data_IF_141726717356
#
_entry.id   IF_141726717356
#
_cell.length_a   1.000
_cell.length_b   1.000
_cell.length_c   1.000
_cell.angle_alpha   90.00
_cell.angle_beta   90.00
_cell.angle_gamma   90.00
#
_symmetry.space_group_name_H-M   'P 1'
#
loop_
_entity.id
_entity.type
_entity.pdbx_description
1 polymer ?
#
# COMPACT_ATOMS: atom_id res chain seq x y z
N UNK A 1 -2.88 -1.75 -22.19
CA UNK A 1 -2.88 -1.15 -20.84
C UNK A 1 -2.39 -1.97 -20.54
N UNK A 2 -1.96 -1.61 -18.99
CA UNK A 2 -0.82 -2.55 -17.71
C UNK A 2 -2.10 -2.35 -16.21
N UNK A 3 -0.71 -2.82 -15.24
CA UNK A 3 -1.59 -3.46 -13.89
C UNK A 3 -1.00 -2.18 -13.49
N UNK A 4 -1.71 -1.41 -12.33
CA UNK A 4 -1.55 -0.64 -11.31
C UNK A 4 -2.05 -0.65 -10.12
N UNK A 5 -1.73 -0.17 -9.04
CA UNK A 5 -2.31 -0.16 -7.58
C UNK A 5 -2.31 0.80 -6.60
N UNK A 6 -2.75 1.00 -6.06
CA UNK A 6 -2.72 1.68 -4.90
C UNK A 6 -2.75 0.98 -3.05
N UNK A 7 -2.10 1.41 -2.65
CA UNK A 7 -2.24 0.91 -1.07
C UNK A 7 -2.64 2.25 -0.13
N UNK A 8 -3.72 2.80 1.23
CA UNK A 8 -3.44 3.17 2.09
C UNK A 8 -3.41 2.25 3.27
N UNK A 9 -2.17 2.79 3.63
CA UNK A 9 -2.24 1.95 5.11
C UNK A 9 -1.75 2.88 6.13
N UNK A 10 -1.93 2.90 7.17
CA UNK A 10 -1.26 4.39 8.11
C UNK A 10 -1.20 3.65 9.71
N UNK A 11 -0.03 3.13 9.96
CA UNK A 11 0.31 2.83 11.31
C UNK A 11 0.34 3.83 11.99
N UNK A 12 -0.34 4.45 12.83
CA UNK A 12 -0.42 5.76 13.41
C UNK A 12 -1.30 5.08 15.23
N UNK A 13 -1.89 3.92 15.01
CA UNK A 13 -2.63 3.81 16.56
C UNK A 13 -1.57 2.17 16.77
N UNK A 14 -1.31 1.77 18.09
CA UNK A 14 -0.86 0.37 18.20
C UNK A 14 -1.83 -0.18 19.27
N UNK A 15 -2.67 -0.95 18.85
CA UNK A 15 -4.24 -1.28 19.33
C UNK A 15 -4.21 -1.70 21.11
N UNK A 16 -2.44 -2.50 21.03
CA UNK A 16 -2.63 -3.25 22.38
C UNK A 16 -2.75 -1.54 23.30
N UNK A 17 -2.17 -0.33 23.14
CA UNK A 17 -1.74 1.07 23.81
C UNK A 17 -3.43 1.38 23.68
N UNK A 18 -4.49 1.38 22.64
CA UNK A 18 -4.96 2.38 22.69
C UNK A 18 -6.56 1.73 23.60
N UNK A 19 -6.23 -0.26 23.97
CA UNK A 19 -6.95 -0.05 25.00
C UNK A 19 -6.58 -0.52 26.53
N UNK A 20 -5.57 0.06 26.34
CA UNK A 20 -4.70 0.31 27.91
C UNK A 20 -4.49 -1.18 28.11
N UNK A 21 -4.20 -2.13 27.72
CA UNK A 21 -3.86 -3.40 27.82
C UNK A 21 -2.23 -3.43 28.58
N UNK A 22 -1.61 -2.37 28.40
CA UNK A 22 -0.01 -2.01 29.09
C UNK A 22 0.63 -2.43 28.42
N UNK A 23 0.81 -3.20 27.10
CA UNK A 23 1.87 -3.26 26.42
C UNK A 23 2.37 -2.67 24.89
N UNK A 24 3.50 -3.28 24.67
CA UNK A 24 4.33 -3.23 23.37
C UNK A 24 3.66 -4.58 22.22
N UNK A 25 2.62 -3.65 21.36
CA UNK A 25 1.80 -4.67 20.69
C UNK A 25 2.24 -4.96 18.97
N UNK A 26 2.41 -5.82 18.17
CA UNK A 26 2.64 -6.01 17.17
C UNK A 26 1.80 -5.29 16.07
N UNK A 27 0.35 -4.89 16.01
CA UNK A 27 -0.53 -4.82 15.86
C UNK A 27 -1.00 -3.22 15.60
N UNK A 28 -0.45 -2.25 14.59
CA UNK A 28 -0.81 -1.36 14.22
C UNK A 28 -1.92 -0.97 13.55
N UNK A 29 -3.05 0.55 13.88
CA UNK A 29 -3.70 0.47 12.89
C UNK A 29 -3.89 2.15 12.14
N UNK A 30 -4.87 2.38 11.06
CA UNK A 30 -5.25 3.46 10.95
C UNK A 30 -5.91 4.38 11.54
N UNK A 31 -6.94 4.50 11.11
CA UNK A 31 -8.20 5.51 11.01
C UNK A 31 -9.17 4.63 11.96
N UNK A 32 -9.79 5.29 13.27
CA UNK A 32 -10.35 5.10 14.38
C UNK A 32 -11.84 5.46 13.20
N UNK A 33 -12.78 4.45 13.68
CA UNK A 33 -14.22 4.36 13.93
C UNK A 33 -14.87 4.21 15.00
N UNK A 34 -15.07 5.41 16.40
CA UNK A 34 -15.68 5.83 17.22
C UNK A 34 -16.86 6.80 17.06
N UNK A 35 -16.17 7.90 17.60
CA UNK A 35 -16.90 8.85 17.21
C UNK A 35 -17.69 9.32 15.59
N UNK A 36 -16.70 9.33 15.05
CA UNK A 36 -16.93 9.19 13.60
C UNK A 36 -16.62 8.01 12.62
N UNK A 37 -17.97 8.13 12.72
CA UNK A 37 -18.26 6.24 12.02
C UNK A 37 -18.10 5.94 9.95
N UNK A 38 -17.84 7.70 9.83
CA UNK A 38 -17.56 7.06 8.45
C UNK A 38 -16.79 7.87 7.55
N UNK A 39 -15.51 6.91 6.78
CA UNK A 39 -14.14 7.83 6.09
C UNK A 39 -14.66 7.45 4.79
N UNK A 40 -13.43 8.44 4.04
CA UNK A 40 -13.62 8.36 2.61
C UNK A 40 -12.19 8.89 1.99
N UNK A 41 -11.22 7.87 1.15
CA UNK A 41 -10.05 7.35 0.85
C UNK A 41 -10.51 7.76 -0.91
N UNK A 42 -9.49 8.35 -0.94
CA UNK A 42 -9.08 8.75 -2.90
C UNK A 42 -8.20 8.46 -3.17
N UNK A 43 -8.45 7.54 -4.46
CA UNK A 43 -6.96 7.41 -5.54
C UNK A 43 -7.50 7.46 -6.63
N UNK A 44 -6.56 8.00 -7.09
CA UNK A 44 -6.31 8.59 -8.66
C UNK A 44 -5.19 7.93 -9.52
N UNK A 45 -6.00 6.84 -10.71
CA UNK A 45 -5.38 6.48 -11.76
C UNK A 45 -5.74 7.18 -12.79
N UNK A 46 -4.88 7.77 -13.52
CA UNK A 46 -5.27 8.47 -14.94
C UNK A 46 -4.82 7.66 -15.54
N UNK A 47 -5.94 7.84 -16.42
CA UNK A 47 -6.21 7.10 -17.95
C UNK A 47 -6.62 5.15 -17.82
N UNK A 48 -7.45 5.36 -16.65
CA UNK A 48 -7.98 3.97 -16.22
C UNK A 48 -8.78 3.21 -17.51
N UNK A 49 -8.67 2.04 -17.51
CA UNK A 49 -9.66 1.11 -18.21
C UNK A 49 -10.58 1.02 -17.96
N UNK A 50 -11.66 2.13 -18.60
CA UNK A 50 -13.22 1.22 -18.49
C UNK A 50 -13.59 0.00 -18.91
N UNK A 51 -12.78 -0.43 -19.11
CA UNK A 51 -13.23 -2.35 -19.49
C UNK A 51 -12.75 -3.01 -18.67
N UNK A 52 -12.00 -2.73 -17.90
CA UNK A 52 -11.79 -3.46 -16.92
C UNK A 52 -11.73 -3.78 -15.27
N UNK A 53 -12.77 -4.49 -14.96
CA UNK A 53 -12.76 -4.63 -13.17
C UNK A 53 -11.65 -3.88 -12.48
N UNK A 54 -11.90 -3.06 -11.55
CA UNK A 54 -11.14 -2.66 -10.62
C UNK A 54 -11.32 -3.66 -9.32
N UNK A 55 -10.55 -3.87 -8.80
CA UNK A 55 -10.79 -4.79 -7.60
C UNK A 55 -10.20 -3.76 -5.82
N UNK A 56 -11.21 -3.62 -5.05
CA UNK A 56 -10.61 -3.53 -3.71
C UNK A 56 -10.92 -4.04 -2.68
N UNK A 57 -9.83 -4.44 -1.77
CA UNK A 57 -9.56 -4.78 -0.69
C UNK A 57 -9.33 -4.68 0.57
N UNK A 58 -10.20 -4.30 2.06
CA UNK A 58 -9.96 -3.67 2.58
C UNK A 58 -9.77 -5.15 3.99
N UNK A 59 -8.78 -4.22 5.01
CA UNK A 59 -8.57 -5.20 6.07
C UNK A 59 -9.04 -4.29 7.51
N UNK A 60 -9.99 -4.87 8.30
CA UNK A 60 -10.54 -4.14 9.36
C UNK A 60 -10.31 -4.69 10.59
N UNK A 61 -10.26 -4.42 11.60
CA UNK A 61 -10.66 -4.97 12.73
C UNK A 61 -11.74 -4.04 13.38
N UNK A 62 -12.32 -4.54 14.77
CA UNK A 62 -13.88 -4.05 15.53
C UNK A 62 -13.33 -4.83 16.58
N UNK A 63 -13.80 -3.74 18.22
CA UNK A 63 -13.61 -4.06 19.02
C UNK A 63 -14.54 -3.74 19.48
N UNK A 64 -16.05 -4.66 19.53
CA UNK A 64 -17.55 -4.72 20.46
C UNK A 64 -17.70 -5.83 21.29
N UNK A 65 -18.57 -5.51 22.19
CA UNK A 65 -19.00 -6.31 23.17
C UNK A 65 -20.32 -7.08 22.23
N UNK A 66 -20.42 -6.44 20.94
CA UNK A 66 -22.03 -7.39 20.17
C UNK A 66 -21.66 -7.52 18.77
N UNK A 67 -21.92 -8.49 17.84
CA UNK A 67 -21.71 -8.09 16.12
C UNK A 67 -21.75 -6.75 15.90
N UNK A 68 -21.15 -6.55 14.97
CA UNK A 68 -20.80 -5.25 14.10
C UNK A 68 -20.60 -4.82 12.85
N UNK A 69 -20.29 -4.19 11.87
CA UNK A 69 -20.09 -3.87 10.41
C UNK A 69 -19.80 -3.10 9.65
N UNK A 70 -18.66 -3.32 9.50
CA UNK A 70 -17.82 -2.22 8.06
C UNK A 70 -18.64 -2.79 6.84
N UNK A 71 -19.34 -1.07 6.27
CA UNK A 71 -19.77 -1.30 4.51
C UNK A 71 -18.72 -0.44 4.08
N UNK A 72 -18.10 -1.32 2.75
CA UNK A 72 -17.47 -0.60 2.11
C UNK A 72 -18.25 -0.56 0.38
N UNK A 73 -17.90 1.24 -0.01
CA UNK A 73 -18.41 1.19 -0.96
C UNK A 73 -18.00 2.00 -1.68
N UNK A 74 -18.28 1.94 -3.51
CA UNK A 74 -17.74 3.29 -4.16
C UNK A 74 -19.21 3.98 -4.54
N UNK A 75 -19.23 5.16 -5.17
CA UNK A 75 -20.68 5.19 -5.01
C UNK A 75 -21.84 4.38 -5.13
N UNK A 76 -21.95 4.40 -6.49
CA UNK A 76 -23.56 3.75 -6.91
C UNK A 76 -22.98 2.38 -7.69
N UNK A 77 -21.21 1.87 -7.67
CA UNK A 77 -20.74 1.13 -8.37
C UNK A 77 -20.74 -0.13 -8.07
N UNK A 78 -20.44 -0.54 -6.34
CA UNK A 78 -19.86 -1.71 -5.91
C UNK A 78 -20.88 -1.43 -4.22
N UNK A 79 -20.92 -2.34 -3.40
CA UNK A 79 -20.91 -1.95 -2.47
C UNK A 79 -20.53 -3.51 -2.04
N UNK A 80 -20.02 -3.84 -0.73
CA UNK A 80 -19.76 -5.04 0.20
C UNK A 80 -19.98 -4.74 1.85
N UNK A 81 -20.31 -5.57 2.29
CA UNK A 81 -20.57 -4.97 4.04
C UNK A 81 -19.53 -6.76 4.77
N UNK A 82 -18.93 -5.67 5.68
CA UNK A 82 -18.31 -7.50 6.11
C UNK A 82 -18.70 -7.45 7.88
N UNK A 83 -19.30 -8.36 7.90
CA UNK A 83 -19.46 -8.63 9.36
C UNK A 83 -18.57 -8.61 10.54
N UNK A 84 -18.64 -8.29 11.26
CA UNK A 84 -17.64 -8.48 12.39
C UNK A 84 -18.29 -8.70 13.66
N UNK A 85 -17.76 -9.75 14.09
CA UNK A 85 -18.22 -10.92 15.06
C UNK A 85 -17.99 -9.58 16.80
N UNK A 86 -18.45 -10.42 17.56
CA UNK A 86 -18.31 -10.02 19.02
C UNK A 86 -16.88 -10.45 19.53
N UNK A 87 -16.46 -9.21 20.13
CA UNK A 87 -14.75 -9.64 21.28
C UNK A 87 -15.95 -10.23 22.71
N UNK A 88 -14.84 -11.62 22.83
CA UNK A 88 -15.09 -11.97 24.08
C UNK A 88 -14.81 -11.38 24.98
N UNK A 89 -15.25 -11.37 26.56
CA UNK A 89 -14.90 -10.50 27.30
C UNK A 89 -13.73 -11.45 28.62
N UNK A 90 -13.49 -12.50 28.09
CA UNK A 90 -12.23 -13.08 29.16
C UNK A 90 -10.91 -12.36 28.96
N UNK A 91 -10.36 -12.91 30.36
CA UNK A 91 -9.18 -12.14 30.28
C UNK A 91 -7.88 -12.32 29.00
N UNK A 92 -8.34 -13.60 28.70
CA UNK A 92 -7.22 -13.95 27.42
C UNK A 92 -7.97 -13.55 26.16
N UNK A 93 -8.28 -12.73 26.25
CA UNK A 93 -9.64 -12.86 24.50
C UNK A 93 -9.26 -11.67 23.80
N UNK A 94 -8.89 -11.88 22.74
CA UNK A 94 -8.34 -11.16 21.74
C UNK A 94 -9.14 -9.84 21.74
N UNK A 95 -8.36 -8.60 21.34
CA UNK A 95 -8.64 -7.03 22.19
C UNK A 95 -9.23 -6.78 20.91
N UNK A 96 -9.46 -6.95 19.74
CA UNK A 96 -10.39 -6.90 18.76
C UNK A 96 -10.22 -8.18 17.39
N UNK A 97 -11.31 -7.99 16.51
CA UNK A 97 -11.23 -9.21 15.63
C UNK A 97 -11.10 -8.57 14.16
N UNK A 98 -10.42 -9.13 13.42
CA UNK A 98 -10.04 -8.85 11.97
C UNK A 98 -10.59 -9.78 10.96
N UNK A 99 -11.10 -9.17 9.91
CA UNK A 99 -12.01 -9.23 9.40
C UNK A 99 -11.70 -8.57 8.08
N UNK A 100 -11.64 -9.36 6.62
CA UNK A 100 -11.44 -8.75 5.52
C UNK A 100 -12.54 -8.75 4.32
N UNK A 101 -12.83 -7.86 3.33
CA UNK A 101 -13.66 -7.75 2.64
C UNK A 101 -12.89 -6.89 1.42
N UNK A 102 -13.73 -7.82 -0.22
CA UNK A 102 -13.67 -7.25 -1.55
C UNK A 102 -14.62 -6.73 -1.83
N UNK A 103 -14.43 -5.82 -2.98
CA UNK A 103 -15.38 -5.78 -3.89
C UNK A 103 -15.15 -5.47 -5.31
N UNK A 104 -15.95 -5.34 -6.45
CA UNK A 104 -15.65 -5.44 -7.77
C UNK A 104 -16.24 -4.42 -8.66
N UNK A 105 -16.02 -3.84 -9.57
CA UNK A 105 -16.32 -2.85 -10.67
C UNK A 105 -15.84 -2.39 -11.78
N UNK A 106 -17.14 -1.97 -12.67
CA UNK A 106 -15.90 -1.24 -13.99
C UNK A 106 -16.23 0.32 -13.76
N UNK A 107 -14.74 1.07 -13.40
CA UNK A 107 -14.33 2.11 -13.28
C UNK A 107 -15.31 2.90 -14.53
N UNK A 108 -15.46 4.40 -14.27
CA UNK A 108 -16.48 5.38 -14.89
C UNK A 108 -15.22 6.83 -14.77
N UNK A 109 -13.99 6.69 -14.32
CA UNK A 109 -13.95 8.11 -13.87
C UNK A 109 -11.87 7.45 -13.22
N UNK A 110 -11.40 8.19 -13.01
CA UNK A 110 -9.81 7.99 -13.13
C UNK A 110 -9.70 8.34 -11.63
N UNK A 111 -10.71 8.94 -10.43
CA UNK A 111 -10.32 9.09 -9.40
C UNK A 111 -11.78 8.11 -8.80
N UNK A 112 -11.01 7.13 -7.87
CA UNK A 112 -12.25 6.43 -7.28
C UNK A 112 -12.07 6.74 -5.51
N UNK A 113 -12.98 7.00 -5.02
CA UNK A 113 -13.62 7.07 -3.92
C UNK A 113 -13.78 5.99 -3.09
N UNK A 114 -13.24 5.44 -1.85
CA UNK A 114 -13.56 3.84 -1.29
C UNK A 114 -14.38 4.78 0.18
N UNK A 115 -15.66 4.81 -0.05
CA UNK A 115 -15.99 5.40 1.30
C UNK A 115 -16.29 4.27 2.32
N UNK A 116 -16.08 3.96 3.85
CA UNK A 116 -16.11 2.98 4.54
C UNK A 116 -17.55 3.77 5.76
N UNK A 117 -17.86 3.09 6.39
CA UNK A 117 -18.78 3.40 7.28
C UNK A 117 -18.59 2.27 8.80
N UNK A 118 -18.54 2.21 9.72
CA UNK A 118 -18.96 1.43 10.91
C UNK A 118 -19.59 1.28 11.81
N UNK A 119 -20.64 0.22 11.57
CA UNK A 119 -21.67 0.36 12.63
C UNK A 119 -22.07 -0.90 13.95
N UNK A 120 -22.68 -0.60 15.16
CA UNK A 120 -22.63 -1.38 15.93
C UNK A 120 -24.46 -1.39 15.96
N UNK A 121 -24.55 -2.58 17.01
CA UNK A 121 -25.78 -2.60 17.39
C UNK A 121 -26.67 -1.62 18.50
N UNK A 122 -27.83 -0.84 18.02
CA UNK A 122 -28.45 0.08 19.13
C UNK A 122 -28.07 -0.23 20.69
N UNK A 123 -27.46 1.21 20.98
CA UNK A 123 -27.07 1.23 22.79
C UNK A 123 -25.61 0.48 23.04
N UNK A 124 -24.78 -0.40 22.11
CA UNK A 124 -23.92 -0.85 21.88
C UNK A 124 -22.75 -0.15 21.24
N UNK A 125 -21.54 0.25 22.55
CA UNK A 125 -20.01 0.83 22.12
C UNK A 125 -19.43 -0.45 21.70
N UNK A 126 -19.02 0.59 20.91
CA UNK A 126 -17.00 -0.28 19.62
C UNK A 126 -16.84 0.54 18.92
N UNK A 127 -15.28 0.05 18.74
CA UNK A 127 -14.49 0.88 17.72
C UNK A 127 -14.38 -0.27 16.47
N UNK A 128 -13.99 0.44 15.42
CA UNK A 128 -13.62 0.24 14.43
C UNK A 128 -12.80 0.63 13.71
N UNK A 129 -11.38 -0.28 12.94
CA UNK A 129 -9.98 0.39 12.88
C UNK A 129 -10.13 -0.26 11.30
N UNK A 130 -9.60 0.52 10.45
CA UNK A 130 -8.79 0.42 9.42
C UNK A 130 -7.58 -0.01 9.62
N UNK A 131 -6.88 -0.95 9.01
CA UNK A 131 -5.61 -1.78 8.87
C UNK A 131 -5.02 -1.54 7.61
N UNK A 132 -5.75 -1.70 6.44
CA UNK A 132 -5.58 -1.29 5.16
C UNK A 132 -6.50 -1.30 4.03
N UNK A 133 -6.59 -0.60 3.31
CA UNK A 133 -7.12 -0.58 1.76
C UNK A 133 -6.27 -0.84 0.37
N UNK A 134 -6.29 -1.76 -0.28
CA UNK A 134 -5.69 -2.50 -1.07
C UNK A 134 -6.38 -2.25 -2.87
N UNK A 135 -6.22 -1.16 -3.48
CA UNK A 135 -6.99 -1.71 -5.32
C UNK A 135 -6.01 -1.60 -6.12
N UNK A 136 -6.74 -2.66 -6.85
CA UNK A 136 -5.95 -3.02 -7.93
C UNK A 136 -6.69 -2.21 -9.28
N UNK A 137 -6.03 -1.79 -10.31
CA UNK A 137 -6.70 -1.46 -11.28
C UNK A 137 -6.02 -2.05 -12.56
N UNK A 138 -6.51 -1.69 -13.93
CA UNK A 138 -6.04 -1.71 -15.33
C UNK A 138 -5.77 -0.42 -15.60
N UNK A 139 -4.77 0.37 -16.39
CA UNK A 139 -4.57 1.71 -16.76
C UNK A 139 -4.65 1.30 -18.29
N UNK A 140 -4.59 2.20 -19.21
CA UNK A 140 -4.02 2.44 -20.33
C UNK A 140 -2.55 2.87 -20.31
N UNK A 141 -2.06 2.05 -21.28
CA UNK A 141 -0.41 2.51 -21.18
C UNK A 141 -0.17 4.03 -22.23
N UNK A 142 -0.93 4.76 -21.54
CA UNK A 142 -0.52 6.45 -21.97
C UNK A 142 0.42 6.85 -20.95
N UNK A 143 1.12 7.94 -21.03
CA UNK A 143 2.55 8.54 -20.36
C UNK A 143 1.12 10.07 -19.45
N UNK A 144 1.25 9.59 -18.06
CA UNK A 144 0.73 10.42 -17.25
C UNK A 144 2.20 11.05 -16.38
N UNK A 145 2.32 12.50 -16.04
CA UNK A 145 3.22 12.95 -14.89
C UNK A 145 4.70 12.59 -16.09
N UNK A 146 5.13 12.95 -14.85
CA UNK A 146 6.93 13.00 -15.56
C UNK A 146 7.61 11.94 -15.23
N UNK A 147 6.96 10.97 -14.22
CA UNK A 147 7.46 9.35 -14.26
C UNK A 147 6.69 8.73 -14.26
N UNK A 148 6.40 7.62 -14.93
CA UNK A 148 5.20 6.85 -14.81
C UNK A 148 5.99 5.27 -15.01
N UNK A 149 6.09 4.31 -13.73
CA UNK A 149 6.10 3.12 -13.64
C UNK A 149 4.59 2.16 -14.67
N UNK A 150 5.52 1.18 -14.98
CA UNK A 150 4.33 0.45 -15.20
C UNK A 150 4.80 -1.20 -15.43
N UNK A 151 3.61 -2.22 -15.81
CA UNK A 151 3.85 -3.78 -15.78
C UNK A 151 2.81 -4.35 -16.21
N UNK A 152 2.71 -5.47 -16.80
CA UNK A 152 2.20 -5.64 -17.28
C UNK A 152 2.06 -7.33 -16.94
N UNK A 153 1.02 -8.15 -16.03
CA UNK A 153 0.86 -9.96 -15.84
C UNK A 153 0.21 -10.44 -17.42
N UNK A 154 -0.28 -9.91 -18.10
CA UNK A 154 -1.49 -10.26 -19.05
C UNK A 154 0.10 -10.51 -20.41
N UNK A 155 1.07 -10.00 -20.40
CA UNK A 155 2.24 -9.90 -21.29
C UNK A 155 3.34 -10.64 -20.87
N UNK A 156 2.92 -11.56 -19.67
CA UNK A 156 3.79 -12.78 -19.57
C UNK A 156 3.39 -13.93 -19.62
N UNK A 157 4.84 -14.56 -19.88
CA UNK A 157 4.62 -16.13 -20.23
C UNK A 157 5.86 -16.11 -21.03
N UNK A 158 5.56 -18.15 -21.46
CA UNK A 158 7.16 -19.18 -21.50
C UNK A 158 6.63 -19.42 -22.60
N UNK A 159 7.60 -19.93 -23.86
CA UNK A 159 7.84 -18.46 -24.22
C UNK A 159 7.30 -17.29 -24.84
N UNK A 160 7.87 -15.87 -24.58
CA UNK A 160 6.78 -14.68 -24.41
C UNK A 160 7.92 -13.41 -25.16
N UNK A 161 7.26 -12.82 -26.17
CA UNK A 161 8.29 -11.46 -26.59
C UNK A 161 6.42 -10.36 -26.46
N UNK A 162 6.46 -9.37 -25.72
CA UNK A 162 5.94 -8.39 -25.37
C UNK A 162 6.22 -6.93 -26.34
N UNK A 163 5.13 -6.79 -27.28
CA UNK A 163 5.25 -5.32 -27.48
C UNK A 163 4.86 -4.14 -26.60
N UNK A 164 5.45 -3.31 -26.39
CA UNK A 164 5.10 -1.94 -25.69
C UNK A 164 4.51 -0.75 -26.27
N UNK A 165 3.52 -0.20 -26.62
CA UNK A 165 3.57 1.11 -27.25
C UNK A 165 2.48 2.25 -25.98
N UNK A 166 3.40 2.68 -25.90
CA UNK A 166 3.11 4.21 -24.59
C UNK A 166 2.72 5.15 -25.56
N UNK A 167 1.22 5.28 -25.31
CA UNK A 167 0.50 6.64 -26.20
C UNK A 167 1.03 8.14 -25.32
N UNK A 168 0.96 9.41 -25.67
CA UNK A 168 1.08 10.41 -25.25
C UNK A 168 2.76 10.82 -24.97
N UNK A 169 3.65 10.05 -24.93
CA UNK A 169 4.90 9.89 -25.11
C UNK A 169 6.26 10.68 -25.96
N UNK A 170 5.39 12.30 -26.64
CA UNK A 170 6.08 13.34 -26.98
C UNK A 170 7.20 13.76 -26.15
N UNK A 171 6.49 13.33 -24.63
CA UNK A 171 7.70 13.91 -23.41
C UNK A 171 8.67 12.81 -22.97
N UNK A 172 8.85 12.07 -23.24
CA UNK A 172 9.36 10.49 -22.67
C UNK A 172 11.13 11.05 -23.41
N UNK A 173 11.85 10.65 -22.30
CA UNK A 173 13.48 11.29 -22.57
C UNK A 173 14.07 9.59 -22.82
N UNK A 174 13.24 9.25 -21.69
CA UNK A 174 14.21 7.40 -21.02
C UNK A 174 12.92 6.69 -20.76
N UNK A 175 13.17 5.58 -20.81
CA UNK A 175 12.70 4.26 -20.50
C UNK A 175 13.70 3.00 -19.65
N UNK A 176 13.02 2.83 -18.75
CA UNK A 176 14.42 1.93 -17.50
C UNK A 176 13.57 0.67 -17.70
N UNK A 177 14.04 -0.55 -17.94
CA UNK A 177 13.62 -2.24 -17.30
C UNK A 177 14.17 -1.87 -15.93
N UNK A 178 13.44 -1.71 -14.74
CA UNK A 178 13.80 -1.51 -12.93
C UNK A 178 13.34 -3.05 -12.78
N UNK A 179 13.25 -3.86 -13.17
CA UNK A 179 12.83 -5.35 -12.93
C UNK A 179 13.70 -5.64 -12.12
N UNK A 180 14.98 -5.47 -12.16
CA UNK A 180 15.76 -6.11 -11.00
C UNK A 180 16.28 -4.22 -10.74
N UNK A 181 16.21 -3.95 -9.64
CA UNK A 181 16.56 -2.05 -8.97
C UNK A 181 18.44 -2.47 -9.03
N UNK A 182 18.95 -3.43 -8.69
CA UNK A 182 20.51 -3.31 -8.40
C UNK A 182 20.96 -3.07 -9.88
N UNK A 183 20.16 -3.44 -10.67
CA UNK A 183 20.93 -3.82 -12.26
C UNK A 183 19.81 -2.87 -13.46
N UNK A 184 19.57 -1.84 -12.81
CA UNK A 184 18.55 -1.17 -14.48
C UNK A 184 19.04 -1.27 -15.36
N UNK A 185 18.29 -1.14 -16.91
CA UNK A 185 18.90 -1.08 -17.81
C UNK A 185 18.02 -0.03 -18.95
N UNK A 186 18.66 0.92 -19.48
CA UNK A 186 18.05 2.11 -20.65
C UNK A 186 17.49 0.62 -21.30
N UNK A 187 16.00 1.04 -21.83
CA UNK A 187 15.39 0.56 -22.94
C UNK A 187 15.28 1.12 -24.30
N UNK A 188 16.16 1.04 -25.24
CA UNK A 188 15.74 1.66 -26.55
C UNK A 188 14.49 1.49 -27.10
N UNK A 189 13.68 2.78 -27.54
CA UNK A 189 12.60 2.90 -27.93
C UNK A 189 12.46 4.07 -28.91
N UNK A 190 11.83 3.42 -30.15
CA UNK A 190 11.40 3.95 -31.14
C UNK A 190 9.91 4.64 -31.27
N UNK A 191 10.41 5.87 -31.69
CA UNK A 191 9.08 7.33 -31.82
C UNK A 191 8.30 7.08 -32.98
N UNK A 192 6.98 6.54 -32.98
CA UNK A 192 6.05 6.30 -34.08
C UNK A 192 5.11 7.17 -33.94
N UNK A 193 5.15 8.53 -34.43
CA UNK A 193 4.06 9.79 -34.01
C UNK A 193 4.02 10.43 -32.56
N UNK A 194 3.39 10.21 -31.92
CA UNK A 194 3.34 10.70 -30.54
C UNK A 194 3.58 9.66 -29.73
N UNK A 195 3.79 8.12 -29.99
CA UNK A 195 3.83 6.91 -29.11
C UNK A 195 5.68 6.86 -28.80
N UNK A 196 5.68 5.98 -28.02
CA UNK A 196 6.94 5.37 -27.70
C UNK A 196 6.97 3.89 -28.08
N UNK A 197 7.75 3.05 -28.78
CA UNK A 197 7.50 1.72 -28.91
C UNK A 197 8.43 1.12 -28.98
N UNK A 198 8.99 -0.12 -28.24
CA UNK A 198 9.71 -1.09 -27.78
C UNK A 198 9.66 -2.50 -28.02
N UNK A 199 10.38 -3.49 -27.89
CA UNK A 199 9.63 -4.87 -28.05
C UNK A 199 10.87 -5.46 -26.49
N UNK A 200 10.21 -6.23 -25.57
CA UNK A 200 10.88 -7.16 -25.03
C UNK A 200 10.61 -8.16 -24.42
N UNK A 201 11.48 -9.46 -23.95
CA UNK A 201 11.66 -10.43 -23.88
C UNK A 201 10.46 -11.09 -22.17
N UNK A 202 9.33 -11.12 -22.28
CA UNK A 202 8.45 -11.13 -21.37
C UNK A 202 8.21 -12.90 -20.32
N UNK A 203 9.44 -13.38 -20.75
CA UNK A 203 8.76 -14.87 -19.88
C UNK A 203 8.50 -15.01 -18.35
N UNK A 204 8.89 -13.43 -18.08
CA UNK A 204 9.01 -13.26 -16.32
C UNK A 204 8.50 -11.53 -16.59
N UNK A 205 7.84 -11.21 -15.50
CA UNK A 205 7.01 -10.15 -15.55
C UNK A 205 8.12 -9.39 -15.10
N UNK A 206 7.92 -7.85 -16.21
CA UNK A 206 8.88 -6.95 -16.23
C UNK A 206 8.31 -5.92 -16.06
N UNK A 207 9.15 -5.08 -15.53
CA UNK A 207 8.61 -3.76 -14.69
C UNK A 207 9.47 -2.48 -15.56
N UNK A 208 8.62 -1.15 -15.77
CA UNK A 208 9.42 -0.30 -16.74
C UNK A 208 9.35 0.87 -15.94
N UNK A 209 9.66 1.90 -15.75
CA UNK A 209 9.44 3.43 -15.84
C UNK A 209 10.05 4.27 -16.98
N UNK A 210 9.11 4.85 -17.57
CA UNK A 210 9.02 6.23 -18.79
C UNK A 210 9.52 7.54 -17.43
N UNK A 211 10.45 8.01 -18.26
CA UNK A 211 10.57 9.49 -17.38
C UNK A 211 10.81 10.50 -18.23
N UNK A 212 10.16 11.87 -18.06
CA UNK A 212 11.00 12.93 -18.92
C UNK A 212 11.90 14.10 -17.82
N UNK A 213 12.58 14.52 -18.47
CA UNK A 213 14.10 15.10 -18.15
C UNK A 213 13.91 15.80 -16.62
N UNK A 214 12.34 16.48 -16.46
CA UNK A 214 12.08 16.69 -14.91
C UNK A 214 11.53 15.77 -13.83
N UNK A 215 11.36 14.23 -14.61
CA UNK A 215 10.87 13.51 -13.51
C UNK A 215 12.34 12.85 -13.23
N UNK A 216 13.46 12.82 -13.31
CA UNK A 216 14.44 12.78 -12.56
C UNK A 216 14.55 13.08 -10.44
N UNK A 217 14.49 12.44 -10.07
CA UNK A 217 14.61 13.01 -8.50
C UNK A 217 16.34 13.07 -8.05
N UNK A 218 16.33 14.31 -7.39
CA UNK A 218 17.79 14.87 -6.90
C UNK A 218 17.53 14.87 -5.66
N UNK A 219 18.75 13.73 -5.61
CA UNK A 219 19.14 13.62 -3.75
C UNK A 219 19.27 14.90 -3.26
N UNK A 220 18.58 15.08 -1.80
CA UNK A 220 18.96 16.11 -1.06
C UNK A 220 19.92 15.43 0.30
N UNK A 221 20.77 15.75 -0.11
CA UNK A 221 22.18 15.69 1.27
C UNK A 221 21.25 16.77 2.91
N UNK A 222 21.19 15.01 3.87
CA UNK A 222 20.78 15.00 5.19
C UNK A 222 22.12 15.50 6.03
N UNK A 223 22.75 14.40 5.97
CA UNK A 223 24.38 14.69 7.02
C UNK A 223 24.97 13.73 6.29
N UNK A 224 26.21 13.68 7.10
CA UNK A 224 27.02 12.74 7.37
C UNK A 224 27.07 11.78 7.56
N UNK A 225 27.11 10.37 8.00
CA UNK A 225 26.93 9.46 8.56
C UNK A 225 28.30 8.71 8.77
N UNK A 226 28.92 9.13 10.28
CA UNK A 226 30.27 8.39 10.39
C UNK A 226 30.39 6.93 10.17
N UNK A 227 31.48 6.46 9.54
CA UNK A 227 31.51 5.51 9.10
C UNK A 227 31.35 4.20 10.57
N UNK A 228 30.93 3.50 10.78
CA UNK A 228 30.78 2.42 11.97
C UNK A 228 31.57 1.11 11.43
N UNK A 229 32.32 0.87 12.63
CA UNK A 229 33.36 -0.16 12.09
C UNK A 229 32.98 -1.38 13.70
N UNK A 230 31.57 -2.10 12.87
CA UNK A 230 31.04 -2.94 13.56
C UNK A 230 31.59 -4.20 13.87
N UNK A 231 32.64 -4.64 13.05
CA UNK A 231 33.43 -5.48 12.67
C UNK A 231 34.14 -5.42 13.21
N UNK A 232 34.90 -4.73 13.68
CA UNK A 232 36.40 -4.19 14.45
C UNK A 232 35.87 -4.15 16.14
N UNK A 233 34.35 -3.99 16.81
CA UNK A 233 34.66 -3.93 17.60
C UNK A 233 34.76 -5.76 18.45
N UNK A 234 34.83 -5.86 19.61
CA UNK A 234 34.79 -7.03 20.28
C UNK A 234 33.28 -7.53 20.55
N UNK A 235 33.50 -8.88 20.02
CA UNK A 235 32.11 -9.43 20.22
C UNK A 235 31.90 -9.26 22.05
N UNK A 236 30.59 -8.93 21.75
CA UNK A 236 29.79 -8.58 23.11
C UNK A 236 29.02 -9.88 23.35
N UNK A 237 29.28 -10.16 25.25
CA UNK A 237 28.67 -11.15 25.59
C UNK A 237 27.44 -11.28 25.67
N UNK A 238 26.77 -9.64 25.45
CA UNK A 238 25.48 -9.33 25.82
C UNK A 238 25.38 -7.71 25.09
N UNK A 239 24.38 -7.61 24.25
CA UNK A 239 23.59 -6.44 23.98
C UNK A 239 22.13 -6.05 24.56
N UNK A 240 22.11 -5.20 25.42
CA UNK A 240 21.16 -4.45 25.81
C UNK A 240 20.74 -3.48 24.80
N UNK A 241 19.41 -3.22 24.32
CA UNK A 241 18.67 -2.27 23.81
C UNK A 241 17.57 -1.96 24.54
N UNK A 242 18.02 0.07 24.81
CA UNK A 242 16.90 0.16 25.64
C UNK A 242 16.41 1.58 25.51
N UNK A 243 14.89 2.04 26.19
CA UNK A 243 14.66 2.87 25.75
C UNK A 243 15.79 4.64 26.54
N UNK A 244 16.07 5.56 26.19
CA UNK A 244 16.95 6.25 27.41
C UNK A 244 16.29 6.71 28.61
N UNK A 245 15.11 6.75 28.80
CA UNK A 245 14.24 6.80 30.01
C UNK A 245 14.69 5.73 30.87
N UNK A 246 15.26 4.90 30.58
CA UNK A 246 15.85 3.30 31.56
C UNK A 246 17.58 3.20 31.46
N UNK A 247 17.91 4.64 30.80
CA UNK A 247 19.04 4.23 31.22
C UNK A 247 19.81 3.57 32.23
N UNK A 248 19.37 4.41 33.64
CA UNK A 248 20.15 4.10 35.08
C UNK A 248 19.75 3.01 35.37
N UNK A 249 18.25 2.35 34.86
CA UNK A 249 18.23 1.13 35.54
C UNK A 249 19.03 -0.30 34.43
N UNK A 250 19.31 0.20 33.40
CA UNK A 250 20.26 -0.50 32.65
C UNK A 250 21.57 -0.45 33.14
N UNK A 251 22.08 0.63 33.35
CA UNK A 251 23.76 0.88 34.22
C UNK A 251 24.02 -0.45 35.11
N UNK A 252 22.73 -0.39 35.84
CA UNK A 252 22.65 -1.63 37.44
C UNK A 252 22.58 -3.14 36.51
N UNK A 253 22.55 -3.39 35.33
CA UNK A 253 22.75 -4.68 34.66
C UNK A 253 24.35 -4.70 33.94
N UNK A 254 24.72 -3.74 33.72
CA UNK A 254 25.93 -3.97 33.00
C UNK A 254 27.11 -4.16 34.01
N UNK A 255 26.86 -4.12 35.41
CA UNK A 255 28.06 -4.34 36.21
C UNK A 255 27.77 -6.21 36.96
#
# INVERSE_FOLDING_TARGET
>A
SFNDFGVREDETTNLMNAKNKGGSGKLWVGTIFDAVRTNSFKFSFPNISSTSNVRVFGSFYASSSSASNFSMNVGSLANTNIAMPAVNSGTHSDIAINRSGSLSFLPNQDNINVNLSYTTSPGVGGEGYLDFIEINVRRDLTMAGNQMEFRDLLSTGTPNIGKFEVANASSIDEIWDVTDPLNSKNVSFARVGTKAEFIQKTDSLRTFIALTTSGYLVPIFVEKVENQNLHGELIPDMLIVYHPLFENQVQQLKE
#
